data_IF_484301799829
#
_entry.id   IF_484301799829
#
_cell.length_a   1.000
_cell.length_b   1.000
_cell.length_c   1.000
_cell.angle_alpha   90.00
_cell.angle_beta   90.00
_cell.angle_gamma   90.00
#
_symmetry.space_group_name_H-M   'P 1'
#
loop_
_entity.id
_entity.type
_entity.pdbx_description
1 polymer ?
#
# COMPACT_ATOMS: atom_id res chain seq x y z
N UNK A 1 23.69 -3.22 -14.87
CA UNK A 1 23.67 -3.97 -13.84
C UNK A 1 25.45 -4.87 -13.87
N UNK A 2 25.56 -4.36 -12.54
CA UNK A 2 27.25 -5.50 -12.43
C UNK A 2 26.92 -6.80 -12.65
N UNK A 3 28.18 -7.36 -12.16
CA UNK A 3 28.10 -9.11 -11.86
C UNK A 3 27.46 -9.87 -10.56
N UNK A 4 28.76 -8.96 -10.26
CA UNK A 4 28.25 -8.89 -8.29
C UNK A 4 26.79 -8.53 -7.62
N UNK A 5 26.11 -7.50 -8.67
CA UNK A 5 24.76 -7.11 -8.28
C UNK A 5 23.75 -8.16 -8.72
N UNK A 6 24.61 -9.39 -9.95
CA UNK A 6 23.53 -10.29 -10.21
C UNK A 6 23.58 -11.73 -8.98
N UNK A 7 24.72 -12.08 -8.88
CA UNK A 7 25.10 -12.79 -7.61
C UNK A 7 24.38 -12.87 -6.03
N UNK A 8 24.26 -11.13 -6.13
CA UNK A 8 23.42 -10.79 -5.05
C UNK A 8 22.35 -11.11 -5.03
N UNK A 9 22.04 -10.96 -6.33
CA UNK A 9 20.35 -11.17 -6.12
C UNK A 9 19.92 -12.18 -6.34
N UNK A 10 20.62 -13.35 -6.65
CA UNK A 10 20.77 -15.00 -6.90
C UNK A 10 20.83 -15.70 -5.52
N UNK A 11 21.99 -14.82 -4.88
CA UNK A 11 21.96 -14.90 -2.75
C UNK A 11 21.10 -15.06 -2.74
N UNK A 12 19.94 -13.69 -2.56
CA UNK A 12 18.76 -13.44 -1.49
C UNK A 12 17.83 -14.12 -2.59
N UNK A 13 17.79 -14.83 -3.38
CA UNK A 13 16.73 -15.76 -3.81
C UNK A 13 16.06 -14.84 -5.02
N UNK A 14 16.11 -13.78 -5.58
CA UNK A 14 15.88 -12.92 -6.67
C UNK A 14 15.60 -11.52 -6.54
N UNK A 15 14.70 -10.73 -7.66
CA UNK A 15 15.25 -9.71 -7.57
C UNK A 15 14.30 -9.13 -6.54
N UNK A 16 12.83 -9.47 -6.80
CA UNK A 16 11.93 -8.89 -5.64
C UNK A 16 12.55 -8.78 -4.24
N UNK A 17 13.15 -10.15 -3.61
CA UNK A 17 13.90 -9.81 -2.36
C UNK A 17 15.05 -9.28 -2.14
N UNK A 18 15.78 -9.29 -2.63
CA UNK A 18 16.62 -7.95 -3.48
C UNK A 18 16.07 -6.53 -3.35
N UNK A 19 15.18 -6.22 -4.05
CA UNK A 19 14.65 -4.91 -4.26
C UNK A 19 14.14 -4.40 -2.48
N UNK A 20 13.20 -5.41 -2.16
CA UNK A 20 13.02 -5.40 -0.66
C UNK A 20 13.77 -5.15 0.44
N UNK A 21 14.66 -5.66 0.81
CA UNK A 21 15.84 -5.98 2.15
C UNK A 21 16.88 -5.08 1.42
N UNK A 22 16.66 -4.43 -0.08
CA UNK A 22 18.30 -3.59 0.28
C UNK A 22 17.28 -1.82 0.46
N UNK A 23 18.23 -1.29 1.14
CA UNK A 23 18.20 0.30 1.58
C UNK A 23 18.14 1.07 0.01
N UNK A 24 16.96 2.21 -0.10
CA UNK A 24 17.52 2.73 -1.30
C UNK A 24 18.43 3.62 -1.48
N UNK A 25 19.24 3.87 -0.04
CA UNK A 25 20.56 4.41 -0.48
C UNK A 25 21.64 3.60 -1.06
N UNK A 26 21.26 2.28 -0.95
CA UNK A 26 22.20 1.08 -1.74
C UNK A 26 21.78 0.86 -2.80
N UNK A 27 20.48 1.62 -3.28
CA UNK A 27 20.05 1.48 -4.82
C UNK A 27 20.75 2.52 -5.62
N UNK A 28 21.90 2.67 -5.82
CA UNK A 28 22.48 3.40 -7.05
C UNK A 28 22.12 4.23 -8.02
N UNK A 29 20.65 3.71 -8.75
CA UNK A 29 19.74 3.68 -10.04
C UNK A 29 18.25 4.07 -9.71
N UNK A 30 17.99 5.19 -10.39
CA UNK A 30 16.75 5.85 -10.57
C UNK A 30 15.38 4.25 -10.97
N UNK A 31 16.00 3.61 -11.93
CA UNK A 31 15.21 2.84 -12.19
C UNK A 31 14.37 1.43 -11.16
N UNK A 32 16.38 1.43 -10.05
CA UNK A 32 16.11 0.60 -9.16
C UNK A 32 14.99 1.04 -8.21
N UNK A 33 14.96 2.15 -7.65
CA UNK A 33 13.82 2.36 -6.91
C UNK A 33 12.31 2.74 -7.10
N UNK A 34 12.51 3.03 -9.04
CA UNK A 34 11.34 2.99 -9.25
C UNK A 34 10.86 1.49 -9.39
N UNK A 35 11.25 0.49 -9.49
CA UNK A 35 10.69 -0.95 -9.73
C UNK A 35 11.05 -0.63 -8.27
N UNK A 36 11.57 -0.77 -7.23
CA UNK A 36 11.17 -1.44 -5.87
C UNK A 36 9.80 -0.81 -4.94
N UNK A 37 9.36 0.75 -5.98
CA UNK A 37 7.92 1.22 -5.16
C UNK A 37 7.22 0.34 -5.68
N UNK A 38 7.06 -0.32 -7.14
CA UNK A 38 6.02 -1.06 -7.86
C UNK A 38 6.16 -2.23 -7.43
N UNK A 39 6.95 -3.40 -6.46
CA UNK A 39 7.04 -4.26 -5.87
C UNK A 39 6.38 -3.94 -4.67
N UNK A 40 6.93 -3.00 -3.92
CA UNK A 40 6.25 -3.00 -2.29
C UNK A 40 4.92 -2.09 -2.62
N UNK A 41 4.19 -1.77 -3.61
CA UNK A 41 3.15 -1.15 -3.74
C UNK A 41 2.29 -2.75 -4.21
N UNK A 42 2.06 -3.19 -4.78
CA UNK A 42 1.99 -4.71 -5.37
C UNK A 42 1.82 -5.65 -3.97
N UNK A 43 2.95 -5.59 -3.25
CA UNK A 43 2.91 -6.33 -1.87
C UNK A 43 1.86 -6.04 -0.89
N UNK A 44 1.97 -4.49 -0.90
CA UNK A 44 0.86 -4.07 0.52
C UNK A 44 -0.51 -4.50 0.34
N UNK A 45 -0.86 -4.68 -1.49
CA UNK A 45 -2.21 -4.57 -1.78
C UNK A 45 -2.47 -5.95 -1.84
N UNK A 46 -1.65 -7.02 -2.01
CA UNK A 46 -1.92 -8.14 -1.91
C UNK A 46 -1.87 -8.65 -0.31
N UNK A 47 -1.12 -8.04 0.54
CA UNK A 47 -1.80 -8.19 2.39
C UNK A 47 -2.69 -7.63 2.63
N UNK A 48 -3.20 -6.27 2.07
CA UNK A 48 -4.71 -5.68 2.22
C UNK A 48 -5.74 -6.86 2.12
N UNK A 49 -5.59 -7.29 0.61
CA UNK A 49 -6.44 -8.44 0.38
C UNK A 49 -6.52 -9.28 1.01
N UNK A 50 -5.36 -10.00 1.84
CA UNK A 50 -5.54 -11.18 2.33
C UNK A 50 -5.98 -10.95 3.57
N UNK A 51 -5.63 -9.62 4.30
CA UNK A 51 -6.25 -9.53 5.65
C UNK A 51 -7.76 -9.07 5.50
N UNK A 52 -8.09 -8.79 4.42
CA UNK A 52 -9.71 -8.66 4.12
C UNK A 52 -10.39 -10.12 4.03
N UNK A 53 -9.74 -10.77 3.84
CA UNK A 53 -9.96 -12.29 3.50
C UNK A 53 -10.14 -13.42 4.66
N UNK A 54 -8.40 -12.79 5.69
CA UNK A 54 -8.50 -13.41 6.67
C UNK A 54 -9.23 -13.03 7.79
N UNK A 55 -9.70 -11.66 7.63
CA UNK A 55 -11.14 -11.11 8.77
C UNK A 55 -12.32 -11.05 8.01
N UNK A 56 -12.63 -11.85 7.08
CA UNK A 56 -14.09 -12.50 6.64
C UNK A 56 -14.59 -13.49 7.75
N UNK A 57 -14.41 -13.97 8.65
CA UNK A 57 -15.39 -14.47 9.88
C UNK A 57 -15.32 -14.20 10.98
N UNK A 58 -15.93 -12.75 10.99
CA UNK A 58 -16.50 -12.33 12.14
C UNK A 58 -18.26 -11.71 12.02
N UNK A 59 -18.86 -12.72 12.31
CA UNK A 59 -20.36 -12.40 12.21
C UNK A 59 -21.17 -11.16 13.09
N UNK A 60 -21.99 -10.63 12.72
CA UNK A 60 -22.86 -10.01 13.63
C UNK A 60 -22.37 -8.24 14.23
N UNK A 61 -22.74 -7.49 13.88
CA UNK A 61 -22.67 -6.25 14.05
C UNK A 61 -23.70 -4.88 13.31
N UNK A 62 -25.14 -5.12 13.19
CA UNK A 62 -25.89 -4.07 12.85
C UNK A 62 -26.77 -3.62 14.12
N UNK A 63 -26.24 -2.26 14.38
CA UNK A 63 -26.85 -1.10 14.87
C UNK A 63 -25.91 -0.06 14.10
N UNK A 64 -27.06 0.41 13.81
CA UNK A 64 -27.51 2.12 14.46
C UNK A 64 -26.55 3.59 13.58
N UNK A 65 -27.12 4.00 12.63
CA UNK A 65 -28.08 5.07 12.64
C UNK A 65 -27.68 6.22 13.64
N UNK A 66 -27.32 6.89 12.54
CA UNK A 66 -26.99 8.79 13.50
C UNK A 66 -26.76 9.71 12.14
N UNK A 67 -27.90 10.08 11.98
CA UNK A 67 -28.54 11.54 11.24
C UNK A 67 -27.84 12.39 11.86
N UNK A 68 -26.57 13.32 11.10
CA UNK A 68 -25.50 14.51 11.05
C UNK A 68 -25.83 14.67 9.69
N UNK A 69 -26.25 16.03 9.27
CA UNK A 69 -25.61 17.28 9.80
C UNK A 69 -24.84 18.00 8.80
N UNK A 70 -25.24 18.68 7.42
CA UNK A 70 -24.91 19.74 6.74
C UNK A 70 -25.46 19.98 5.46
N UNK A 71 -27.13 20.80 6.04
CA UNK A 71 -27.62 21.31 4.77
C UNK A 71 -27.84 23.09 5.55
N UNK A 72 -27.37 23.69 4.37
CA UNK A 72 -26.88 25.18 4.82
C UNK A 72 -27.47 26.18 5.73
N UNK A 73 -26.86 27.66 5.69
CA UNK A 73 -27.11 28.43 6.23
C UNK A 73 -28.35 29.29 6.44
N UNK A 74 -28.93 29.58 6.45
CA UNK A 74 -30.56 30.66 6.62
C UNK A 74 -29.96 32.08 6.50
N UNK A 75 -30.22 32.26 5.31
CA UNK A 75 -30.48 33.89 4.94
C UNK A 75 -32.07 34.30 4.90
N UNK A 76 -32.36 35.13 5.63
CA UNK A 76 -33.85 35.69 6.19
C UNK A 76 -34.09 36.65 4.94
N UNK A 77 -35.38 37.08 4.56
CA UNK A 77 -36.20 37.84 4.43
C UNK A 77 -36.23 38.64 2.77
N UNK A 78 -37.07 38.67 2.61
CA UNK A 78 -38.20 39.61 1.72
C UNK A 78 -37.66 41.11 1.95
N UNK A 79 -37.45 41.79 0.74
CA UNK A 79 -38.70 42.97 0.29
C UNK A 79 -38.97 42.74 -1.20
#
# INVERSE_FOLDING_TARGET
MTKDTLRHIEDMGGLDAYLINTPESLLKSNPASATKWEVMTVLRRREAAAALRAGGASPAGKAGGDSGAAAGAPGKESA
#
